data_IF_849070773760
#
_entry.id   IF_849070773760
#
_cell.length_a   1.000
_cell.length_b   1.000
_cell.length_c   1.000
_cell.angle_alpha   90.00
_cell.angle_beta   90.00
_cell.angle_gamma   90.00
#
_symmetry.space_group_name_H-M   'P 1'
#
loop_
_entity.id
_entity.type
_entity.pdbx_description
1 polymer ?
#
# COMPACT_ATOMS: atom_id res chain seq x y z
N UNK A 1 3.70 14.68 11.07
CA UNK A 1 2.19 15.52 10.60
C UNK A 1 2.40 16.13 9.05
N UNK A 2 3.42 16.76 8.87
CA UNK A 2 3.78 17.65 7.98
C UNK A 2 4.07 17.05 6.65
N UNK A 3 4.63 15.80 6.92
CA UNK A 3 4.58 14.68 5.56
C UNK A 3 3.63 13.98 5.24
N UNK A 4 2.58 13.43 6.09
CA UNK A 4 1.49 13.21 6.02
C UNK A 4 0.60 14.31 4.83
N UNK A 5 0.24 15.12 5.51
CA UNK A 5 -0.41 16.49 4.93
C UNK A 5 0.43 16.38 3.32
N UNK A 6 2.00 15.96 3.01
CA UNK A 6 2.00 16.28 1.68
C UNK A 6 2.03 15.43 0.83
N UNK A 7 2.11 13.80 1.75
CA UNK A 7 1.54 12.65 0.62
C UNK A 7 -0.15 13.02 0.40
N UNK A 8 -1.38 13.40 1.11
CA UNK A 8 -2.52 13.84 1.07
C UNK A 8 -2.93 15.08 -0.25
N UNK A 9 -2.05 15.60 -0.07
CA UNK A 9 -1.76 16.74 -1.10
C UNK A 9 -1.49 15.94 -2.53
N UNK A 10 -0.02 15.48 -2.74
CA UNK A 10 -0.11 14.83 -3.92
C UNK A 10 -0.84 13.22 -4.12
N UNK A 11 -1.22 12.23 -3.68
CA UNK A 11 -1.74 11.48 -4.00
C UNK A 11 -3.27 11.30 -3.26
N UNK A 12 -4.07 12.31 -2.54
CA UNK A 12 -4.94 12.01 -2.56
C UNK A 12 -5.90 13.74 -2.96
N UNK A 13 -5.13 14.49 -4.24
CA UNK A 13 -5.73 15.91 -4.14
C UNK A 13 -6.05 16.63 -3.41
N UNK A 14 -5.19 16.48 -1.82
CA UNK A 14 -5.23 17.53 -0.66
C UNK A 14 -6.53 16.63 0.33
N UNK A 15 -7.18 15.49 -0.40
CA UNK A 15 -7.97 15.13 0.35
C UNK A 15 -7.45 14.26 1.72
N UNK A 16 -7.85 14.54 3.39
CA UNK A 16 -7.77 13.30 3.78
C UNK A 16 -7.58 11.74 3.75
N UNK A 17 -6.04 11.25 3.58
CA UNK A 17 -6.25 9.96 3.91
C UNK A 17 -7.18 9.04 4.64
N UNK A 18 -7.63 7.40 4.03
CA UNK A 18 -8.38 6.90 5.29
C UNK A 18 -7.79 6.97 6.43
N UNK A 19 -8.30 6.73 7.72
CA UNK A 19 -8.04 6.72 9.28
C UNK A 19 -6.93 5.72 9.36
N UNK A 20 -7.28 4.59 8.77
CA UNK A 20 -5.92 3.54 9.27
C UNK A 20 -4.82 3.79 8.27
N UNK A 21 -4.71 4.38 6.95
CA UNK A 21 -3.30 4.97 6.28
C UNK A 21 -2.83 6.17 7.24
N UNK A 22 -3.85 7.04 7.74
CA UNK A 22 -2.90 8.32 8.29
C UNK A 22 -2.11 7.81 9.58
N UNK A 23 -2.87 6.49 10.54
CA UNK A 23 -2.55 6.31 11.68
C UNK A 23 -1.00 4.97 11.50
N UNK A 24 -1.25 4.14 10.46
CA UNK A 24 0.01 3.68 10.21
C UNK A 24 0.68 4.74 9.59
N UNK A 25 1.03 5.21 8.75
CA UNK A 25 2.18 6.31 8.34
C UNK A 25 2.47 7.11 9.57
N UNK A 26 1.75 7.38 10.39
CA UNK A 26 1.74 7.99 12.13
C UNK A 26 2.73 7.43 13.10
N UNK A 27 2.67 6.10 12.92
CA UNK A 27 3.17 5.47 13.93
C UNK A 27 4.21 4.42 13.30
N UNK A 28 4.51 4.19 11.61
CA UNK A 28 5.01 3.63 11.06
C UNK A 28 5.67 3.89 9.53
N UNK A 29 5.44 5.16 9.18
CA UNK A 29 6.02 5.71 8.04
C UNK A 29 6.90 5.50 7.15
N UNK A 30 8.56 5.22 7.94
CA UNK A 30 9.08 5.44 8.00
C UNK A 30 9.41 3.93 8.07
N UNK A 31 9.56 2.79 9.08
CA UNK A 31 10.11 1.53 8.93
C UNK A 31 8.11 0.73 9.49
N UNK A 32 8.07 -0.42 9.14
CA UNK A 32 7.15 -1.16 9.50
C UNK A 32 8.02 -2.85 9.15
N UNK A 33 7.37 -3.38 10.40
CA UNK A 33 8.35 -4.46 10.72
C UNK A 33 7.83 -5.96 9.98
N UNK A 34 6.59 -5.50 9.40
CA UNK A 34 5.25 -6.48 8.64
C UNK A 34 4.92 -5.54 7.61
N UNK A 35 5.55 -4.96 7.01
CA UNK A 35 5.29 -4.32 5.27
C UNK A 35 6.76 -3.66 5.03
N UNK A 36 6.80 -4.40 3.90
CA UNK A 36 8.39 -3.96 2.87
C UNK A 36 8.21 -2.81 2.67
N UNK A 37 8.79 -1.81 2.76
CA UNK A 37 9.09 -0.69 2.37
C UNK A 37 10.43 -0.46 1.48
N UNK A 38 10.17 -1.07 0.22
CA UNK A 38 11.12 -1.05 -0.79
C UNK A 38 11.68 0.58 -1.23
N UNK A 39 12.28 1.55 0.11
CA UNK A 39 12.54 2.60 -0.67
C UNK A 39 12.33 3.62 0.55
N UNK A 40 13.44 4.51 0.58
CA UNK A 40 14.26 5.19 1.93
C UNK A 40 12.82 6.71 2.01
N UNK A 41 11.84 6.78 1.35
CA UNK A 41 10.70 7.33 1.96
C UNK A 41 9.47 6.93 1.18
N UNK A 42 8.30 7.25 2.12
CA UNK A 42 7.04 6.99 1.14
C UNK A 42 6.42 7.33 0.43
N UNK A 43 6.86 8.66 -0.15
CA UNK A 43 6.80 9.07 -1.68
C UNK A 43 7.53 9.27 -2.78
N UNK A 44 8.78 8.50 -2.52
CA UNK A 44 9.44 7.27 -3.35
C UNK A 44 9.11 6.05 -3.88
N UNK A 45 8.38 5.55 -2.59
CA UNK A 45 7.68 3.82 -2.84
C UNK A 45 6.26 4.18 -3.75
N UNK A 46 5.94 5.52 -3.71
CA UNK A 46 4.61 5.92 -4.54
C UNK A 46 5.11 6.00 -5.81
N UNK A 47 6.00 6.94 -6.14
CA UNK A 47 7.00 7.24 -7.27
C UNK A 47 7.24 5.96 -7.84
N UNK A 48 7.87 4.91 -7.28
CA UNK A 48 8.60 3.87 -7.63
C UNK A 48 7.58 2.84 -8.34
N UNK A 49 6.14 2.66 -8.08
CA UNK A 49 5.39 1.70 -7.68
C UNK A 49 4.20 2.03 -9.33
N UNK A 50 4.74 3.61 -9.64
CA UNK A 50 3.62 4.53 -10.33
C UNK A 50 5.17 3.94 -12.11
N UNK A 51 6.14 4.06 -11.75
CA UNK A 51 6.80 3.97 -13.01
C UNK A 51 7.05 2.55 -13.11
N UNK A 52 6.64 1.39 -12.20
CA UNK A 52 6.73 0.41 -12.41
C UNK A 52 5.17 0.17 -13.47
N UNK A 53 4.10 0.29 -12.77
CA UNK A 53 3.43 0.28 -13.34
C UNK A 53 3.11 0.72 -15.45
N UNK A 54 3.98 1.98 -15.15
CA UNK A 54 4.15 2.45 -16.72
C UNK A 54 5.17 1.54 -17.43
N UNK A 55 6.14 1.01 -17.22
CA UNK A 55 7.03 -0.10 -17.57
C UNK A 55 6.40 -1.61 -18.49
N UNK A 56 5.34 -1.80 -17.38
CA UNK A 56 4.21 -2.88 -17.79
C UNK A 56 2.97 -2.39 -18.80
N UNK A 57 3.15 -1.09 -19.17
CA UNK A 57 1.84 -0.24 -19.92
C UNK A 57 0.36 -0.45 -19.06
N UNK A 58 0.67 -0.72 -17.54
CA UNK A 58 -0.62 -1.12 -16.74
C UNK A 58 -0.59 0.41 -16.02
N UNK A 59 -2.09 0.43 -15.88
CA UNK A 59 -2.52 1.76 -15.25
C UNK A 59 -3.74 1.44 -14.21
N UNK A 60 -3.49 2.29 -12.92
CA UNK A 60 -4.86 2.07 -12.05
C UNK A 60 -5.45 3.77 -12.00
N UNK A 61 -6.77 3.77 -12.43
CA UNK A 61 -7.61 4.91 -13.11
C UNK A 61 -7.90 5.65 -11.82
N UNK A 62 -8.14 5.04 -10.63
CA UNK A 62 -8.85 5.53 -9.15
C UNK A 62 -7.54 5.77 -8.52
N UNK A 63 -7.93 7.11 -7.80
CA UNK A 63 -6.52 7.31 -6.85
C UNK A 63 -6.35 6.36 -5.76
N UNK A 64 -5.12 6.03 -5.58
CA UNK A 64 -4.67 5.24 -4.99
C UNK A 64 -3.15 5.29 -4.01
N UNK A 65 -3.25 4.45 -3.49
CA UNK A 65 -2.07 4.63 -2.42
C UNK A 65 -1.38 3.36 -1.89
N UNK A 66 0.09 3.00 -2.45
CA UNK A 66 0.48 1.68 -2.30
C UNK A 66 1.48 1.56 -0.92
N UNK A 67 0.92 0.40 0.08
CA UNK A 67 1.17 0.29 1.06
C UNK A 67 2.59 -0.52 1.67
N UNK A 68 2.49 -1.57 0.24
CA UNK A 68 3.77 -2.20 0.47
C UNK A 68 3.76 -2.70 -1.08
N UNK A 69 5.38 -2.93 -1.75
CA UNK A 69 5.90 -3.67 -2.50
C UNK A 69 7.09 -4.78 -2.63
N UNK A 70 6.70 -5.96 -2.73
CA UNK A 70 7.27 -6.87 -2.21
C UNK A 70 7.50 -7.72 -3.68
N UNK A 71 8.07 -9.34 -3.41
CA UNK A 71 8.30 -9.66 -4.04
C UNK A 71 9.18 -9.27 -5.48
N UNK A 72 10.40 -8.31 -5.16
CA UNK A 72 11.55 -7.76 -6.05
C UNK A 72 10.78 -6.65 -7.21
N UNK A 73 9.96 -5.74 -6.37
CA UNK A 73 8.92 -5.42 -7.87
C UNK A 73 7.96 -5.97 -8.38
N UNK A 74 7.58 -7.31 -8.52
CA UNK A 74 7.00 -7.47 -9.43
C UNK A 74 5.53 -7.43 -9.03
N UNK A 75 5.44 -7.17 -7.55
CA UNK A 75 3.85 -7.30 -7.05
C UNK A 75 4.06 -5.74 -5.96
N UNK A 76 2.49 -5.05 -5.70
CA UNK A 76 2.81 -4.51 -4.95
C UNK A 76 1.25 -4.46 -3.86
N UNK A 77 1.40 -4.11 -2.30
CA UNK A 77 -0.15 -4.16 -2.26
C UNK A 77 -0.52 -2.33 -2.06
N UNK A 78 -2.01 -2.18 -2.29
CA UNK A 78 -2.56 -0.72 -2.23
C UNK A 78 -4.27 -0.73 -1.63
N UNK A 79 -4.30 0.49 -1.40
CA UNK A 79 -5.82 1.24 -1.34
C UNK A 79 -5.94 1.80 -2.52
N UNK A 80 -7.36 1.75 -2.45
CA UNK A 80 -8.45 3.26 -2.92
C UNK A 80 -8.38 4.12 -1.85
N UNK A 81 -8.13 5.49 -2.47
CA UNK A 81 -8.65 6.62 -2.07
C UNK A 81 -9.92 6.90 -1.74
N UNK A 82 -10.35 6.73 -3.04
CA UNK A 82 -12.00 6.99 -2.79
C UNK A 82 -13.17 6.24 -2.32
N UNK A 83 -12.53 5.20 -1.54
CA UNK A 83 -13.73 4.27 -1.18
C UNK A 83 -14.58 5.15 0.21
N UNK A 84 -14.45 5.80 0.31
CA UNK A 84 -15.23 6.58 1.78
C UNK A 84 -15.28 5.86 3.12
N UNK A 85 -14.44 5.01 3.29
CA UNK A 85 -14.11 4.26 4.48
C UNK A 85 -12.98 4.51 4.97
N UNK A 86 -12.55 4.59 6.40
CA UNK A 86 -12.00 4.76 7.12
C UNK A 86 -10.88 3.39 7.46
N UNK A 87 -11.62 2.15 7.26
CA UNK A 87 -10.42 0.97 7.23
C UNK A 87 -10.46 0.85 5.41
N UNK A 88 -9.86 1.23 4.72
CA UNK A 88 -9.79 0.55 3.10
C UNK A 88 -10.03 -0.90 3.12
N UNK A 89 -10.43 -1.27 1.94
CA UNK A 89 -10.34 -2.66 1.45
C UNK A 89 -8.78 -2.70 0.81
N UNK A 90 -7.97 -3.33 0.93
CA UNK A 90 -6.90 -3.85 0.31
C UNK A 90 -6.22 -4.64 -0.50
N UNK A 91 -5.99 -4.37 -1.64
CA UNK A 91 -5.61 -4.81 -2.94
C UNK A 91 -4.31 -4.89 -3.11
N UNK A 92 -4.07 -5.99 -4.21
CA UNK A 92 -2.76 -6.72 -4.64
C UNK A 92 -3.09 -6.22 -6.38
N UNK A 93 -1.82 -5.70 -6.94
CA UNK A 93 -1.22 -5.44 -8.24
C UNK A 93 -0.51 -6.64 -8.53
N UNK A 94 -0.19 -7.13 -9.57
CA UNK A 94 0.84 -8.15 -10.15
C UNK A 94 1.26 -8.13 -11.22
N UNK A 95 2.04 -7.99 -11.57
CA UNK A 95 2.25 -7.11 -13.13
C UNK A 95 2.49 -8.48 -14.22
N UNK A 96 2.70 -10.08 -13.24
CA UNK A 96 2.61 -10.62 -14.63
C UNK A 96 1.95 -12.24 -14.02
N UNK A 97 1.61 -13.12 -15.17
CA UNK A 97 1.35 -14.53 -14.57
C UNK A 97 0.13 -14.71 -13.63
N UNK A 98 -0.47 -13.73 -13.17
CA UNK A 98 -2.15 -14.09 -12.29
C UNK A 98 -3.15 -14.25 -12.59
N UNK A 99 -3.47 -15.70 -12.58
CA UNK A 99 -4.83 -15.67 -13.65
C UNK A 99 -6.07 -15.01 -12.79
N UNK A 100 -6.61 -14.39 -11.50
CA UNK A 100 -7.19 -13.88 -11.18
C UNK A 100 -7.03 -12.31 -12.13
N UNK A 101 -6.00 -12.13 -12.52
CA UNK A 101 -5.62 -10.33 -13.28
C UNK A 101 -5.01 -9.71 -12.61
N UNK A 102 -4.29 -8.86 -13.04
CA UNK A 102 -3.26 -7.65 -12.55
C UNK A 102 -3.87 -7.20 -11.18
N UNK A 103 -4.88 -7.08 -11.41
CA UNK A 103 -5.20 -6.16 -9.58
C UNK A 103 -6.39 -7.32 -9.51
N UNK A 104 -6.56 -7.61 -8.14
CA UNK A 104 -7.50 -8.15 -7.48
C UNK A 104 -7.28 -7.44 -6.11
N UNK A 105 -8.86 -7.82 -5.39
CA UNK A 105 -8.99 -7.10 -3.97
C UNK A 105 -8.75 -8.47 -2.98
N UNK A 106 -8.38 -8.24 -1.78
CA UNK A 106 -7.55 -9.25 -0.95
C UNK A 106 -8.82 -10.01 0.25
N UNK A 107 -10.19 -9.16 0.23
CA UNK A 107 -11.04 -9.34 0.65
C UNK A 107 -10.51 -9.16 2.04
N UNK A 108 -9.67 -8.20 2.59
CA UNK A 108 -9.53 -7.98 3.72
C UNK A 108 -9.67 -6.52 3.83
N UNK A 109 -9.39 -5.85 5.24
CA UNK A 109 -8.97 -4.58 5.21
C UNK A 109 -7.44 -4.27 5.39
N UNK A 110 -6.96 -2.93 5.59
CA UNK A 110 -5.79 -2.42 5.52
C UNK A 110 -4.96 -2.75 7.08
N UNK A 111 -5.70 -2.67 8.21
CA UNK A 111 -6.07 -2.78 9.71
C UNK A 111 -5.92 -4.02 9.82
N UNK A 112 -6.96 -5.35 9.42
CA UNK A 112 -7.15 -6.03 9.44
C UNK A 112 -6.00 -7.50 8.99
N UNK A 113 -5.30 -7.02 7.45
CA UNK A 113 -4.04 -7.45 6.96
C UNK A 113 -2.55 -7.19 7.92
N UNK A 114 -2.32 -6.11 8.34
CA UNK A 114 -1.50 -5.64 9.07
C UNK A 114 -1.85 -6.49 10.72
N UNK A 115 -2.55 -6.57 11.25
CA UNK A 115 -2.69 -7.46 12.42
C UNK A 115 -3.02 -8.85 12.14
N UNK A 116 -2.98 -9.60 11.14
CA UNK A 116 -2.50 -10.80 10.75
C UNK A 116 -1.27 -10.78 10.96
N UNK A 117 -0.39 -10.17 9.63
CA UNK A 117 1.01 -9.65 9.60
C UNK A 117 1.83 -9.80 11.06
N UNK A 118 1.60 -8.97 12.04
CA UNK A 118 1.88 -8.46 13.21
C UNK A 118 1.75 -9.87 14.26
N UNK A 119 0.25 -11.20 14.11
CA UNK A 119 0.31 -11.50 14.71
C UNK A 119 1.07 -13.12 14.57
N UNK A 120 1.03 -13.56 13.14
CA UNK A 120 2.19 -14.32 12.52
C UNK A 120 3.64 -14.03 13.04
N UNK A 121 4.28 -12.78 12.95
CA UNK A 121 5.31 -12.49 13.50
C UNK A 121 5.38 -12.54 14.90
N UNK A 122 4.83 -11.93 15.68
CA UNK A 122 4.99 -12.37 17.05
C UNK A 122 4.63 -14.11 17.82
N UNK A 123 4.37 -15.29 16.59
CA UNK A 123 4.67 -15.94 16.81
C UNK A 123 5.76 -16.99 16.72
N UNK A 124 6.89 -16.14 15.99
CA UNK A 124 7.78 -16.15 15.01
C UNK A 124 7.86 -16.57 13.62
N UNK A 125 7.25 -16.76 13.16
CA UNK A 125 6.96 -16.85 11.00
C UNK A 125 7.16 -15.89 11.38
N UNK A 126 7.53 -16.16 9.46
CA UNK A 126 7.90 -15.07 8.48
C UNK A 126 7.04 -14.38 8.26
N UNK A 127 6.81 -12.59 8.14
CA UNK A 127 5.60 -12.20 7.58
C UNK A 127 6.08 -11.65 5.91
N UNK A 128 6.96 -12.30 5.86
CA UNK A 128 7.47 -12.39 4.01
C UNK A 128 7.70 -13.45 3.28
#
# INVERSE_FOLDING_TARGET
MDEIISLEKTYNNGNPFPKALRELLYLAGKRCYVLAYYSDSQAEMQEMAREDLADYELSIPRPFYVVDVYNAHDQFLFIYLDEGKDNPTLYEAVFEGDPRGWVHSLDCSLAGFIGSQLSSYLRGENPF
#
